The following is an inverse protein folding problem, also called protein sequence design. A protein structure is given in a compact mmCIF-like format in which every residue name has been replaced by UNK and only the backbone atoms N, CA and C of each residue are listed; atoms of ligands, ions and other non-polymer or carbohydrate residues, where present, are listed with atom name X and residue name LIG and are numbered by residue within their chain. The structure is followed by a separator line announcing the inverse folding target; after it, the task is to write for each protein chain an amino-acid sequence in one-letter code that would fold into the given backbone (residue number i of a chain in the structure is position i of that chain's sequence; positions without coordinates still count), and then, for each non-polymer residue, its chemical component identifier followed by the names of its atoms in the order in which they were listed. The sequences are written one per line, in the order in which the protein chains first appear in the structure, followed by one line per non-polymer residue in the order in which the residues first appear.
data_IF_388355648693
#
_entry.id   IF_388355648693
#
_cell.length_a   1.000
_cell.length_b   1.000
_cell.length_c   1.000
_cell.angle_alpha   90.00
_cell.angle_beta   90.00
_cell.angle_gamma   90.00
#
_symmetry.space_group_name_H-M   'P 1'
#
loop_
_entity.id
_entity.type
_entity.pdbx_description
1 polymer ?
#
# COMPACT_ATOMS: atom_id res chain seq x y z
N UNK A 1 -55.25 -97.77 -19.42
CA UNK A 1 -54.37 -97.56 -17.91
C UNK A 1 -55.67 -96.67 -17.34
N UNK A 2 -56.69 -96.98 -16.44
CA UNK A 2 -57.07 -97.37 -15.51
C UNK A 2 -56.27 -97.04 -14.11
N UNK A 3 -57.38 -96.22 -13.51
CA UNK A 3 -57.27 -95.37 -12.07
C UNK A 3 -56.09 -95.64 -10.98
N UNK A 4 -56.43 -94.65 -10.27
CA UNK A 4 -57.50 -94.37 -9.38
C UNK A 4 -58.08 -92.78 -8.79
N UNK A 5 -59.38 -92.96 -8.30
CA UNK A 5 -59.40 -91.77 -7.98
C UNK A 5 -58.89 -91.83 -5.93
N UNK A 6 -58.60 -90.89 -4.93
CA UNK A 6 -59.70 -90.85 -4.31
C UNK A 6 -59.11 -89.02 -3.78
N UNK A 7 -59.46 -88.05 -2.76
CA UNK A 7 -60.13 -88.40 -1.61
C UNK A 7 -60.74 -87.14 -1.36
N UNK A 8 -62.17 -87.22 -0.83
CA UNK A 8 -62.71 -86.28 0.06
C UNK A 8 -62.09 -85.78 1.25
N UNK A 9 -62.21 -84.46 1.62
CA UNK A 9 -61.14 -84.04 2.84
C UNK A 9 -62.17 -83.34 3.27
N UNK A 10 -63.59 -82.90 4.27
CA UNK A 10 -64.33 -82.39 5.03
C UNK A 10 -62.81 -81.44 5.98
N UNK A 11 -62.85 -80.28 6.15
CA UNK A 11 -62.42 -79.47 6.91
C UNK A 11 -63.23 -78.10 7.09
N UNK A 12 -63.92 -78.24 8.23
CA UNK A 12 -64.14 -77.16 8.89
C UNK A 12 -64.16 -75.57 8.72
N UNK A 13 -65.40 -75.49 8.91
CA UNK A 13 -66.11 -73.66 8.93
C UNK A 13 -65.36 -72.90 9.77
N UNK A 14 -64.95 -71.76 9.23
CA UNK A 14 -64.49 -70.99 9.68
C UNK A 14 -64.95 -69.50 8.91
N UNK A 15 -65.79 -68.67 10.26
CA UNK A 15 -66.69 -67.33 9.94
C UNK A 15 -65.30 -66.61 9.57
N UNK A 16 -66.06 -65.26 9.11
CA UNK A 16 -65.81 -64.32 8.11
C UNK A 16 -64.63 -63.49 8.69
N UNK A 17 -63.91 -62.91 7.61
CA UNK A 17 -62.88 -62.17 7.37
C UNK A 17 -63.66 -60.67 7.19
N UNK A 18 -63.39 -59.55 7.88
CA UNK A 18 -64.26 -58.37 7.40
C UNK A 18 -63.87 -57.47 6.52
N UNK A 19 -63.97 -57.45 5.45
CA UNK A 19 -64.20 -56.71 3.85
C UNK A 19 -63.46 -55.15 4.28
N UNK A 20 -62.32 -55.00 4.31
CA UNK A 20 -62.46 -53.72 4.38
C UNK A 20 -62.79 -52.81 3.50
N UNK A 21 -63.89 -52.02 3.88
CA UNK A 21 -64.45 -51.27 2.24
C UNK A 21 -63.33 -49.89 2.40
N UNK A 22 -62.24 -49.80 1.79
CA UNK A 22 -61.89 -48.48 1.29
C UNK A 22 -62.96 -47.48 0.85
N UNK A 23 -63.80 -47.08 2.00
CA UNK A 23 -64.33 -45.46 1.63
C UNK A 23 -63.09 -44.48 0.97
N UNK A 24 -63.74 -44.72 -0.69
CA UNK A 24 -62.76 -43.51 -1.43
C UNK A 24 -64.26 -42.20 -1.07
N UNK A 25 -63.22 -41.47 -0.20
CA UNK A 25 -63.96 -40.38 0.36
C UNK A 25 -63.55 -39.43 -0.79
N UNK A 26 -64.49 -39.38 -1.76
CA UNK A 26 -64.66 -38.48 -2.95
C UNK A 26 -65.23 -37.08 -2.53
N UNK A 27 -64.58 -36.42 -1.68
CA UNK A 27 -65.31 -34.80 -0.96
C UNK A 27 -65.61 -34.47 -2.31
N UNK A 28 -67.02 -33.89 -2.44
CA UNK A 28 -67.43 -33.02 -3.64
C UNK A 28 -67.08 -31.70 -2.95
N UNK A 29 -65.79 -31.58 -3.30
CA UNK A 29 -65.20 -29.57 -2.88
C UNK A 29 -66.61 -29.13 -3.45
N UNK A 30 -67.16 -27.78 -2.67
CA UNK A 30 -68.00 -27.04 -3.63
C UNK A 30 -67.26 -26.39 -4.81
N UNK A 31 -67.99 -25.92 -5.81
CA UNK A 31 -67.26 -25.34 -6.28
C UNK A 31 -66.79 -23.67 -5.91
N UNK A 32 -67.46 -23.03 -4.99
CA UNK A 32 -66.86 -22.47 -4.37
C UNK A 32 -65.30 -22.40 -3.41
N UNK A 33 -65.28 -23.74 -3.42
CA UNK A 33 -63.84 -23.93 -2.45
C UNK A 33 -62.63 -24.08 -3.78
N UNK A 34 -63.33 -24.86 -5.26
CA UNK A 34 -62.80 -24.73 -5.93
C UNK A 34 -61.80 -23.60 -6.40
N UNK A 35 -62.85 -22.45 -6.45
CA UNK A 35 -62.57 -21.16 -6.65
C UNK A 35 -61.99 -20.41 -5.92
N UNK A 36 -61.98 -20.66 -4.94
CA UNK A 36 -61.14 -20.22 -2.99
C UNK A 36 -59.62 -20.56 -3.57
N UNK A 37 -59.31 -21.89 -3.85
CA UNK A 37 -57.92 -22.75 -4.09
C UNK A 37 -57.35 -21.81 -5.19
N UNK A 38 -58.35 -21.98 -6.57
CA UNK A 38 -57.60 -21.44 -7.31
C UNK A 38 -56.80 -19.93 -7.01
N UNK A 39 -58.10 -18.98 -6.58
CA UNK A 39 -57.35 -17.63 -6.42
C UNK A 39 -56.47 -17.87 -5.33
N UNK A 40 -56.60 -18.39 -4.34
CA UNK A 40 -55.17 -18.16 -3.17
C UNK A 40 -53.91 -19.13 -3.63
N UNK A 41 -54.43 -20.15 -5.08
CA UNK A 41 -53.03 -20.52 -5.62
C UNK A 41 -52.13 -19.93 -6.46
N UNK A 42 -53.18 -19.02 -7.19
CA UNK A 42 -52.72 -18.03 -8.21
C UNK A 42 -52.06 -16.76 -7.09
N UNK A 43 -52.10 -16.25 -5.94
CA UNK A 43 -51.59 -14.93 -5.01
C UNK A 43 -50.80 -15.70 -4.86
N UNK A 44 -50.62 -16.97 -4.12
CA UNK A 44 -49.05 -17.41 -3.83
C UNK A 44 -48.11 -17.51 -4.99
N UNK A 45 -48.24 -17.90 -6.18
CA UNK A 45 -47.77 -17.92 -7.28
C UNK A 45 -47.28 -16.32 -7.67
N UNK A 46 -47.77 -15.70 -7.80
CA UNK A 46 -47.78 -14.21 -8.06
C UNK A 46 -46.81 -13.98 -6.89
N UNK A 47 -47.00 -13.98 -5.73
CA UNK A 47 -46.43 -12.98 -4.76
C UNK A 47 -45.04 -13.79 -4.80
N UNK A 48 -44.51 -15.13 -4.62
CA UNK A 48 -43.41 -15.97 -4.81
C UNK A 48 -42.67 -15.61 -6.06
N UNK A 49 -43.32 -15.39 -7.43
CA UNK A 49 -42.65 -14.74 -8.49
C UNK A 49 -41.95 -13.52 -8.34
N UNK A 50 -42.90 -12.65 -7.62
CA UNK A 50 -42.25 -11.32 -7.54
C UNK A 50 -41.13 -11.64 -6.49
N UNK A 51 -41.10 -12.13 -5.59
CA UNK A 51 -40.48 -12.02 -4.50
C UNK A 51 -39.01 -12.69 -4.91
N UNK A 52 -38.92 -13.61 -6.13
CA UNK A 52 -38.25 -14.43 -6.60
C UNK A 52 -37.15 -13.32 -7.68
N UNK A 53 -38.21 -12.10 -8.23
CA UNK A 53 -37.47 -11.35 -9.24
C UNK A 53 -36.71 -10.54 -8.13
N UNK A 54 -37.74 -9.83 -7.13
CA UNK A 54 -36.85 -8.87 -6.62
C UNK A 54 -36.04 -9.31 -5.74
N UNK A 55 -35.98 -10.88 -5.41
CA UNK A 55 -34.91 -10.94 -4.95
C UNK A 55 -33.35 -11.06 -5.75
N UNK A 56 -33.55 -11.59 -6.67
CA UNK A 56 -32.69 -11.63 -7.65
C UNK A 56 -31.77 -9.66 -8.09
N UNK A 57 -33.06 -9.18 -8.47
CA UNK A 57 -32.84 -7.87 -9.06
C UNK A 57 -32.28 -7.26 -7.45
N UNK A 58 -32.72 -7.26 -6.24
CA UNK A 58 -32.19 -6.28 -5.40
C UNK A 58 -30.80 -7.33 -4.98
N UNK A 59 -30.23 -8.52 -4.91
CA UNK A 59 -29.39 -8.65 -4.21
C UNK A 59 -27.91 -8.47 -5.85
N UNK A 60 -28.57 -8.44 -6.88
CA UNK A 60 -27.13 -7.98 -8.09
C UNK A 60 -27.19 -6.40 -7.34
N UNK A 61 -28.14 -5.86 -7.93
CA UNK A 61 -27.96 -4.24 -7.62
C UNK A 61 -27.48 -4.27 -6.90
N UNK A 62 -27.45 -4.08 -5.25
CA UNK A 62 -26.49 -4.56 -4.00
C UNK A 62 -25.19 -4.55 -3.98
N UNK A 63 -24.90 -5.95 -4.73
CA UNK A 63 -23.66 -5.88 -4.98
C UNK A 63 -22.73 -5.08 -5.60
N UNK A 64 -23.35 -4.88 -7.00
CA UNK A 64 -22.85 -4.05 -7.91
C UNK A 64 -22.71 -2.59 -7.64
N UNK A 65 -23.57 -2.33 -6.48
CA UNK A 65 -22.96 -1.02 -5.86
C UNK A 65 -22.09 -1.25 -4.88
N UNK A 66 -21.75 -1.96 -4.18
CA UNK A 66 -20.44 -1.91 -3.88
C UNK A 66 -19.15 -2.62 -4.60
N UNK A 67 -19.47 -2.93 -5.61
CA UNK A 67 -18.09 -2.90 -6.85
C UNK A 67 -18.14 -2.05 -6.98
N UNK A 68 -18.81 -0.59 -7.32
CA UNK A 68 -19.62 0.57 -7.96
C UNK A 68 -18.39 1.27 -6.84
N UNK A 69 -18.99 1.36 -5.51
CA UNK A 69 -18.40 2.48 -4.77
C UNK A 69 -16.68 2.08 -4.29
N UNK A 70 -16.40 0.53 -4.80
CA UNK A 70 -15.23 0.31 -4.33
C UNK A 70 -14.32 1.03 -5.07
N UNK A 71 -14.24 0.89 -6.78
CA UNK A 71 -13.82 1.10 -7.75
C UNK A 71 -13.83 2.70 -7.86
N UNK A 72 -14.47 3.24 -7.24
CA UNK A 72 -14.99 4.94 -7.08
C UNK A 72 -13.81 5.43 -5.98
N UNK A 73 -13.61 4.86 -5.02
CA UNK A 73 -12.55 4.67 -3.96
C UNK A 73 -10.99 4.90 -4.46
N UNK A 74 -11.14 3.19 -5.14
CA UNK A 74 -9.74 3.02 -6.24
C UNK A 74 -9.29 4.36 -6.70
N UNK A 75 -10.24 4.72 -8.15
CA UNK A 75 -10.39 6.04 -8.64
C UNK A 75 -9.76 7.02 -8.46
N UNK A 76 -10.47 7.78 -7.44
CA UNK A 76 -10.26 8.67 -6.38
C UNK A 76 -8.85 9.01 -6.13
N UNK A 77 -8.46 7.72 -5.32
CA UNK A 77 -7.17 7.89 -4.59
C UNK A 77 -5.70 7.57 -5.86
N UNK A 78 -6.31 6.86 -6.55
CA UNK A 78 -5.56 6.56 -8.56
C UNK A 78 -5.03 8.30 -8.64
N UNK A 79 -6.14 9.29 -8.92
CA UNK A 79 -6.43 10.17 -9.74
C UNK A 79 -5.55 11.18 -9.18
N UNK A 80 -5.81 11.05 -7.61
CA UNK A 80 -4.52 12.00 -6.70
C UNK A 80 -3.21 11.27 -6.29
N UNK A 81 -3.05 10.28 -6.35
CA UNK A 81 -1.91 10.17 -6.12
C UNK A 81 -1.13 10.47 -7.62
N UNK A 82 -1.47 10.22 -8.86
CA UNK A 82 -1.31 10.37 -9.72
C UNK A 82 -0.90 12.38 -10.20
N UNK A 83 -1.97 13.12 -9.42
CA UNK A 83 -1.75 14.53 -9.37
C UNK A 83 -0.83 15.11 -8.35
N UNK A 84 -0.35 14.54 -7.14
CA UNK A 84 0.66 14.75 -6.42
C UNK A 84 1.96 14.28 -7.10
N UNK A 85 1.99 13.26 -7.05
CA UNK A 85 3.43 12.56 -8.43
C UNK A 85 3.72 13.62 -9.39
N UNK A 86 2.74 13.82 -9.93
CA UNK A 86 2.36 15.32 -10.85
C UNK A 86 3.55 16.96 -10.82
N UNK A 87 2.45 17.23 -9.13
CA UNK A 87 3.13 18.17 -8.63
C UNK A 87 4.29 18.08 -8.24
N UNK A 88 4.93 16.89 -7.79
CA UNK A 88 6.15 16.87 -7.14
C UNK A 88 7.42 17.17 -8.04
N UNK A 89 7.19 16.44 -9.64
CA UNK A 89 7.89 16.51 -10.61
C UNK A 89 7.71 17.61 -11.23
N UNK A 90 6.92 18.74 -11.25
CA UNK A 90 6.47 20.15 -11.84
C UNK A 90 7.70 20.91 -10.96
N UNK A 91 6.90 20.72 -9.89
CA UNK A 91 7.83 21.65 -8.76
C UNK A 91 9.66 21.01 -8.62
N UNK A 92 10.15 19.88 -8.91
CA UNK A 92 11.58 19.88 -9.31
C UNK A 92 12.30 20.18 -10.01
N UNK A 93 11.17 20.56 -11.41
CA UNK A 93 11.67 20.85 -12.72
C UNK A 93 11.89 22.40 -12.53
N UNK A 94 10.84 23.31 -11.69
CA UNK A 94 11.02 24.47 -11.19
C UNK A 94 12.29 24.65 -11.02
N UNK A 95 12.74 23.85 -9.52
CA UNK A 95 14.08 24.21 -8.87
C UNK A 95 15.35 24.10 -9.19
N UNK A 96 15.14 22.97 -10.58
CA UNK A 96 16.25 22.88 -11.29
C UNK A 96 16.37 23.88 -12.64
N UNK A 97 15.31 24.31 -13.15
CA UNK A 97 15.22 24.95 -14.70
C UNK A 97 15.76 26.83 -14.16
N UNK A 98 16.27 27.44 -12.73
CA UNK A 98 16.72 28.75 -12.37
C UNK A 98 18.64 28.49 -12.47
N UNK A 99 18.80 29.34 -12.71
CA UNK A 99 20.27 30.07 -12.59
C UNK A 99 20.61 29.62 -10.85
N UNK A 100 20.26 29.70 -10.21
CA UNK A 100 20.37 29.73 -8.31
C UNK A 100 20.58 28.38 -8.58
N UNK A 101 20.26 27.32 -8.69
CA UNK A 101 20.29 25.78 -8.68
C UNK A 101 21.42 25.79 -9.06
N UNK A 102 21.96 25.84 -10.10
CA UNK A 102 23.31 25.94 -11.16
C UNK A 102 24.51 26.56 -10.12
N UNK A 103 24.20 27.76 -9.30
CA UNK A 103 25.19 28.22 -8.46
C UNK A 103 25.07 27.74 -7.26
N UNK A 104 23.95 26.92 -6.77
CA UNK A 104 24.52 26.30 -5.64
C UNK A 104 24.91 25.43 -5.50
N UNK A 105 24.71 24.23 -6.76
CA UNK A 105 25.74 23.19 -6.99
C UNK A 105 26.96 23.23 -7.39
N UNK A 106 26.89 24.41 -8.25
CA UNK A 106 28.52 24.86 -8.02
C UNK A 106 29.59 25.35 -6.53
N UNK A 107 28.59 25.96 -5.96
CA UNK A 107 29.07 26.77 -4.51
C UNK A 107 29.03 25.41 -3.53
N UNK A 108 28.38 24.79 -3.67
CA UNK A 108 28.58 23.32 -2.61
C UNK A 108 29.48 22.58 -3.34
N UNK A 109 29.97 22.08 -4.57
CA UNK A 109 31.06 21.15 -4.99
C UNK A 109 32.29 22.20 -4.82
N UNK A 110 32.71 23.14 -4.98
CA UNK A 110 33.36 24.02 -5.15
C UNK A 110 34.09 23.81 -3.37
N UNK A 111 33.34 23.90 -2.60
CA UNK A 111 33.55 24.11 -1.19
C UNK A 111 33.71 22.83 -0.81
N UNK A 112 33.10 22.13 -1.62
CA UNK A 112 33.54 20.61 -1.12
C UNK A 112 34.65 19.77 -1.68
N UNK A 113 35.47 20.16 -2.32
CA UNK A 113 36.69 20.76 -3.38
C UNK A 113 37.81 20.72 -2.35
N UNK A 114 36.99 21.86 -2.16
CA UNK A 114 38.38 22.67 -1.06
C UNK A 114 38.76 22.14 0.36
N UNK A 115 37.90 21.16 0.61
CA UNK A 115 38.13 20.49 2.01
C UNK A 115 38.64 18.82 1.63
N UNK A 116 39.38 18.60 0.77
CA UNK A 116 40.12 17.54 0.66
C UNK A 116 41.28 18.18 1.66
N UNK A 117 41.74 19.35 1.77
CA UNK A 117 42.91 19.03 2.56
C UNK A 117 42.50 20.45 3.51
N UNK A 118 41.13 20.14 4.26
CA UNK A 118 41.23 20.34 5.43
C UNK A 118 41.61 19.69 6.69
N UNK A 119 41.32 20.20 8.38
CA UNK A 119 42.35 19.21 8.98
C UNK A 119 41.19 19.03 10.01
N UNK A 120 40.98 17.57 10.18
CA UNK A 120 40.43 16.97 11.58
C UNK A 120 40.95 16.18 12.45
N UNK A 121 40.52 17.03 13.20
CA UNK A 121 41.21 16.30 14.84
C UNK A 121 40.97 14.97 15.30
N UNK A 122 41.54 13.90 16.13
CA UNK A 122 41.48 12.75 16.82
C UNK A 122 39.89 13.02 17.06
N UNK A 123 39.23 14.02 17.93
CA UNK A 123 38.11 14.01 18.48
C UNK A 123 36.98 14.00 17.85
N UNK A 124 37.16 14.75 16.56
CA UNK A 124 36.01 14.57 15.52
C UNK A 124 36.14 13.19 14.39
N UNK A 125 37.36 12.66 14.74
CA UNK A 125 37.75 11.17 13.71
C UNK A 125 36.14 10.50 14.55
N UNK A 126 36.39 10.51 15.54
CA UNK A 126 36.11 9.81 16.99
C UNK A 126 34.37 9.71 16.98
N UNK A 127 34.22 11.02 16.76
CA UNK A 127 32.48 11.61 16.87
C UNK A 127 31.94 11.30 15.48
N UNK A 128 32.47 10.81 14.92
CA UNK A 128 32.01 10.66 13.16
C UNK A 128 31.66 9.09 13.72
N UNK A 129 33.05 7.91 14.58
CA UNK A 129 32.51 6.49 14.12
C UNK A 129 31.66 5.96 15.54
N UNK A 130 31.44 7.41 16.43
CA UNK A 130 30.52 7.04 18.07
C UNK A 130 29.22 7.21 16.97
N UNK A 131 29.04 8.49 15.93
CA UNK A 131 27.46 8.93 15.03
C UNK A 131 27.38 7.20 14.34
N UNK A 132 28.32 6.59 13.76
CA UNK A 132 27.93 5.43 12.64
C UNK A 132 27.38 4.41 13.58
N UNK A 133 28.16 4.26 15.00
CA UNK A 133 27.64 3.18 15.57
C UNK A 133 26.50 3.35 16.22
N UNK A 134 26.28 4.28 16.91
CA UNK A 134 25.00 4.95 17.61
C UNK A 134 23.54 5.10 17.25
N UNK A 135 23.70 6.05 15.95
CA UNK A 135 23.00 6.33 14.97
C UNK A 135 22.54 5.67 13.57
N UNK A 136 23.50 4.87 13.62
CA UNK A 136 23.22 4.38 12.30
C UNK A 136 23.26 2.49 12.42
N UNK A 137 24.65 2.09 12.85
CA UNK A 137 24.38 0.56 13.07
C UNK A 137 23.70 -0.47 14.11
N UNK A 138 23.82 0.64 15.44
CA UNK A 138 22.75 -0.01 16.41
C UNK A 138 21.46 -0.19 16.51
N UNK A 139 20.93 1.15 15.53
CA UNK A 139 19.09 1.24 15.20
C UNK A 139 18.79 0.13 14.51
N UNK A 140 20.45 0.46 12.91
CA UNK A 140 19.81 -0.64 12.02
C UNK A 140 19.93 -2.47 12.55
N UNK A 141 20.40 -2.73 13.26
CA UNK A 141 21.13 -3.80 13.95
C UNK A 141 19.80 -4.47 14.35
N UNK A 142 19.16 -3.72 15.07
CA UNK A 142 17.55 -3.47 16.52
C UNK A 142 16.95 -3.27 15.69
N UNK A 143 16.60 -2.93 14.41
CA UNK A 143 15.61 -2.81 13.43
C UNK A 143 15.47 -4.47 12.30
N UNK A 144 16.41 -4.23 12.13
CA UNK A 144 16.63 -5.85 10.73
C UNK A 144 17.25 -6.93 10.58
N UNK A 145 17.85 -6.75 11.94
CA UNK A 145 19.02 -8.09 12.50
C UNK A 145 20.47 -8.11 11.42
N UNK A 146 20.48 -6.93 10.70
CA UNK A 146 21.51 -6.71 9.39
C UNK A 146 22.36 -6.08 10.55
N UNK A 147 23.88 -6.90 10.61
CA UNK A 147 25.00 -6.34 11.00
C UNK A 147 25.87 -6.12 10.07
N UNK A 148 26.20 -4.69 10.17
CA UNK A 148 26.85 -3.75 9.00
C UNK A 148 28.17 -3.32 9.52
N UNK A 149 29.04 -3.65 8.30
CA UNK A 149 30.15 -3.23 8.43
C UNK A 149 30.84 -2.04 8.49
N UNK A 150 30.91 -1.28 9.91
CA UNK A 150 31.24 0.05 10.20
C UNK A 150 32.67 0.59 9.01
N UNK A 151 33.80 -0.21 8.65
CA UNK A 151 34.46 0.03 7.82
C UNK A 151 34.32 0.36 6.57
N UNK A 152 33.75 -0.44 6.01
CA UNK A 152 32.96 -0.24 4.36
C UNK A 152 32.02 1.50 4.92
N UNK A 153 31.03 1.43 6.30
CA UNK A 153 30.47 2.43 5.72
C UNK A 153 31.19 4.18 5.72
N UNK A 154 32.33 3.84 7.14
CA UNK A 154 32.69 5.26 7.27
C UNK A 154 33.20 6.19 6.25
N UNK A 155 33.44 7.58 6.07
CA UNK A 155 33.68 8.39 5.06
C UNK A 155 35.18 8.26 4.66
N UNK A 156 35.51 8.10 3.48
CA UNK A 156 36.95 7.87 3.05
C UNK A 156 37.55 9.33 2.28
N UNK A 157 36.74 10.12 1.98
CA UNK A 157 37.28 11.03 1.31
C UNK A 157 37.92 12.57 2.97
N UNK A 158 38.59 13.08 3.15
CA UNK A 158 38.78 13.85 3.87
C UNK A 158 37.34 15.46 3.71
N UNK A 159 36.97 15.41 2.72
CA UNK A 159 35.90 16.22 2.71
C UNK A 159 34.88 15.67 3.39
N UNK A 160 34.43 14.75 3.22
CA UNK A 160 33.26 13.53 3.78
C UNK A 160 33.38 13.92 5.28
N UNK A 161 34.60 13.04 5.69
CA UNK A 161 35.13 13.11 7.01
C UNK A 161 34.83 14.59 7.92
N UNK A 162 35.28 15.48 7.21
CA UNK A 162 34.87 17.36 7.83
C UNK A 162 33.60 17.48 7.74
N UNK A 163 32.99 17.61 6.67
CA UNK A 163 31.72 17.98 6.79
C UNK A 163 30.52 16.72 7.53
N UNK A 164 31.09 15.26 7.81
CA UNK A 164 29.96 14.53 8.81
C UNK A 164 30.71 14.56 10.14
N UNK A 165 31.79 15.12 10.98
CA UNK A 165 32.09 15.66 11.59
C UNK A 165 30.97 17.11 12.25
N UNK A 166 31.07 18.31 11.42
CA UNK A 166 30.67 18.98 12.06
C UNK A 166 28.83 19.01 11.65
N UNK A 167 28.35 18.40 10.79
CA UNK A 167 27.39 19.01 10.58
C UNK A 167 26.48 17.12 10.54
N UNK A 168 26.77 16.82 10.18
CA UNK A 168 26.36 14.79 10.57
C UNK A 168 25.92 14.53 12.13
N UNK A 169 26.77 14.89 12.49
CA UNK A 169 27.04 14.38 14.38
C UNK A 169 26.24 15.45 14.52
N UNK A 170 26.41 16.80 14.57
CA UNK A 170 25.67 17.55 14.88
C UNK A 170 24.05 17.75 14.59
N UNK A 171 23.87 17.23 13.60
CA UNK A 171 22.04 17.21 13.05
C UNK A 171 21.61 15.63 14.13
N UNK A 172 22.37 14.79 14.12
CA UNK A 172 22.05 13.77 15.27
C UNK A 172 21.42 13.81 16.43
N UNK A 173 21.78 15.48 16.94
CA UNK A 173 21.75 15.91 18.09
C UNK A 173 21.04 17.44 18.25
N UNK A 174 19.93 17.33 17.83
CA UNK A 174 18.95 18.37 17.94
C UNK A 174 18.70 19.16 19.12
N UNK A 175 18.80 18.64 20.22
CA UNK A 175 19.06 19.62 21.86
C UNK A 175 20.11 19.79 21.95
N UNK A 176 21.25 19.73 21.16
CA UNK A 176 22.62 19.56 21.45
C UNK A 176 23.41 21.59 20.79
N UNK A 177 24.48 21.46 21.22
CA UNK A 177 24.86 23.13 21.17
C UNK A 177 24.84 23.69 19.55
N UNK A 178 24.88 24.41 19.34
CA UNK A 178 25.03 24.36 17.57
C UNK A 178 26.29 24.25 16.87
N UNK A 179 26.91 24.28 16.09
CA UNK A 179 27.92 23.98 15.78
C UNK A 179 28.31 24.69 15.35
N UNK A 180 30.16 25.17 15.58
CA UNK A 180 30.87 26.42 15.68
C UNK A 180 30.41 26.79 14.16
N UNK A 181 30.92 27.83 13.48
CA UNK A 181 30.94 28.46 12.72
C UNK A 181 31.79 27.89 11.88
N UNK A 182 31.48 27.29 10.18
CA UNK A 182 32.25 26.96 9.48
C UNK A 182 32.44 28.14 8.59
N UNK A 183 34.04 28.77 8.43
CA UNK A 183 34.60 29.89 7.74
C UNK A 183 35.02 29.27 6.10
N UNK A 184 34.55 27.77 6.01
CA UNK A 184 34.63 27.05 4.80
C UNK A 184 33.93 28.12 3.72
N UNK A 185 34.38 27.86 2.50
CA UNK A 185 33.54 28.23 1.28
C UNK A 185 32.42 27.47 1.00
N UNK A 186 32.49 25.94 1.47
CA UNK A 186 31.25 25.06 1.65
C UNK A 186 30.13 25.67 3.01
N UNK A 187 30.70 25.83 4.30
CA UNK A 187 29.70 26.61 5.29
C UNK A 187 29.42 27.86 4.46
N UNK A 188 29.99 28.38 3.85
CA UNK A 188 29.55 29.74 3.09
C UNK A 188 28.79 29.22 2.25
N UNK A 189 28.66 28.57 1.13
CA UNK A 189 27.34 28.12 0.70
C UNK A 189 26.12 27.47 1.39
N UNK A 190 26.38 26.66 2.36
CA UNK A 190 25.39 26.32 3.95
C UNK A 190 24.76 27.76 4.05
N UNK A 191 25.46 28.55 4.31
CA UNK A 191 24.60 29.86 5.15
C UNK A 191 23.66 30.47 4.10
N UNK A 192 23.88 30.52 2.62
CA UNK A 192 23.06 30.99 1.69
C UNK A 192 21.90 30.49 1.19
N UNK A 193 22.19 28.90 1.12
CA UNK A 193 21.17 28.17 0.25
C UNK A 193 20.56 27.21 1.60
N UNK A 194 20.85 26.66 2.54
CA UNK A 194 20.33 25.27 3.43
C UNK A 194 18.57 25.81 4.16
N UNK A 195 18.51 27.26 4.01
CA UNK A 195 17.41 27.63 4.58
C UNK A 195 16.06 27.39 3.33
N UNK A 196 16.53 27.49 2.19
CA UNK A 196 15.89 26.87 0.99
C UNK A 196 15.09 25.89 0.47
N UNK A 197 16.41 24.60 1.02
CA UNK A 197 16.07 23.56 1.05
C UNK A 197 15.32 23.19 2.12
N UNK A 198 15.92 23.22 3.25
CA UNK A 198 14.92 23.11 4.72
C UNK A 198 13.42 23.22 4.28
N UNK A 199 12.99 24.58 3.70
CA UNK A 199 11.48 25.19 3.21
C UNK A 199 11.01 24.18 2.59
N UNK A 200 12.03 23.67 1.33
CA UNK A 200 11.30 22.62 0.86
C UNK A 200 11.17 21.24 0.74
N UNK A 201 12.01 20.89 1.68
CA UNK A 201 11.75 19.57 2.71
C UNK A 201 10.39 20.12 3.15
N UNK A 202 10.36 20.87 3.74
CA UNK A 202 9.42 20.97 4.83
C UNK A 202 8.23 21.07 4.10
N UNK A 203 7.94 22.22 3.29
CA UNK A 203 6.53 22.23 2.34
C UNK A 203 6.14 21.03 1.84
N UNK A 204 6.95 20.45 1.25
CA UNK A 204 6.65 19.14 0.64
C UNK A 204 6.13 18.03 1.09
N UNK A 205 6.87 18.14 2.07
CA UNK A 205 7.14 16.77 3.17
C UNK A 205 8.10 15.88 2.23
N UNK A 206 9.39 16.07 1.96
CA UNK A 206 10.32 15.18 1.15
C UNK A 206 10.85 14.58 2.71
N UNK A 207 11.14 13.70 2.68
CA UNK A 207 12.66 13.08 3.48
C UNK A 207 13.99 13.80 3.30
N UNK A 208 14.23 14.34 2.79
CA UNK A 208 15.42 15.06 2.50
C UNK A 208 15.76 15.43 0.59
N UNK A 209 16.28 16.23 0.82
CA UNK A 209 16.88 16.57 -0.36
C UNK A 209 18.78 16.96 -0.65
N UNK A 210 19.08 16.23 -1.87
CA UNK A 210 20.49 15.87 -1.78
C UNK A 210 20.93 16.92 -2.89
N UNK A 211 22.30 17.45 -3.24
CA UNK A 211 22.49 18.06 -4.30
C UNK A 211 23.54 16.80 -4.81
N UNK A 212 24.02 16.46 -5.88
CA UNK A 212 24.99 15.50 -6.18
C UNK A 212 25.87 16.14 -7.50
N UNK A 213 27.01 16.32 -7.14
CA UNK A 213 28.07 16.68 -8.17
C UNK A 213 27.84 16.01 -9.83
N UNK A 214 28.67 16.88 -10.59
CA UNK A 214 28.98 15.60 -11.78
C UNK A 214 29.98 14.45 -11.75
N UNK A 215 30.03 14.66 -10.73
CA UNK A 215 31.63 13.69 -10.14
C UNK A 215 30.74 12.69 -9.10
N UNK A 216 29.36 12.46 -8.81
CA UNK A 216 29.10 12.05 -7.89
C UNK A 216 29.05 12.39 -6.57
N UNK A 217 29.69 13.17 -6.35
CA UNK A 217 29.29 13.56 -4.46
C UNK A 217 28.70 14.01 -4.26
N UNK A 218 27.82 13.70 -3.11
CA UNK A 218 26.53 14.12 -2.22
C UNK A 218 27.26 15.31 -2.03
N UNK A 219 27.51 16.95 -2.83
CA UNK A 219 27.76 17.66 -1.99
C UNK A 219 27.06 18.53 -1.19
N UNK A 220 25.50 18.45 -0.54
CA UNK A 220 24.65 18.40 0.06
C UNK A 220 23.66 17.15 0.22
N UNK A 221 23.21 17.94 2.00
CA UNK A 221 21.90 16.86 2.13
C UNK A 221 21.09 18.17 2.92
N UNK A 222 19.93 18.32 2.95
CA UNK A 222 19.25 18.94 3.51
C UNK A 222 19.44 18.75 5.39
N UNK A 223 19.09 16.79 5.23
CA UNK A 223 18.97 16.47 6.37
C UNK A 223 20.46 16.33 7.03
N UNK A 224 21.41 16.61 6.42
CA UNK A 224 22.74 16.54 6.81
C UNK A 224 23.15 14.88 7.66
N UNK A 225 22.86 13.72 6.43
CA UNK A 225 22.81 12.36 7.31
C UNK A 225 24.28 11.75 6.64
N UNK A 226 23.94 10.50 6.89
CA UNK A 226 25.36 9.22 6.77
C UNK A 226 25.83 9.78 5.20
N UNK A 227 24.91 9.57 4.45
CA UNK A 227 25.26 10.64 2.85
C UNK A 227 25.65 11.47 2.37
N UNK A 228 25.98 12.52 3.05
CA UNK A 228 26.41 13.78 3.55
C UNK A 228 28.14 13.37 3.06
N UNK A 229 28.91 13.89 1.84
CA UNK A 229 29.86 13.95 0.98
C UNK A 229 30.61 12.31 0.67
N UNK A 230 29.32 11.46 0.85
CA UNK A 230 29.89 10.27 -0.03
C UNK A 230 29.47 10.40 -1.54
N UNK A 231 29.84 9.20 -2.39
CA UNK A 231 29.72 9.19 -3.49
C UNK A 231 28.98 8.19 -3.80
N UNK A 232 27.97 8.37 -5.12
CA UNK A 232 27.07 7.80 -5.42
C UNK A 232 27.68 6.41 -6.70
N UNK A 233 28.70 6.58 -7.19
CA UNK A 233 29.31 5.90 -8.02
C UNK A 233 30.43 5.15 -7.67
N UNK A 234 30.98 5.32 -6.13
CA UNK A 234 32.09 4.57 -5.75
C UNK A 234 32.47 4.45 -4.50
N UNK A 235 30.89 5.48 -3.46
CA UNK A 235 30.88 4.93 -2.01
C UNK A 235 29.94 3.44 -1.45
N UNK A 236 29.83 3.66 -0.22
CA UNK A 236 29.33 2.68 0.43
C UNK A 236 27.63 1.76 -0.80
N UNK A 237 27.12 3.14 -0.70
CA UNK A 237 25.48 3.13 -1.56
C UNK A 237 25.61 3.14 -3.35
N UNK A 238 26.63 2.99 -3.63
CA UNK A 238 26.85 2.56 -5.17
C UNK A 238 25.76 1.37 -5.57
N UNK A 239 25.35 0.79 -5.01
CA UNK A 239 24.59 -0.33 -5.53
C UNK A 239 22.86 0.10 -4.76
N UNK A 240 22.56 1.20 -5.12
CA UNK A 240 21.18 1.84 -4.42
C UNK A 240 20.40 2.41 -5.53
N UNK A 241 19.12 2.41 -5.61
CA UNK A 241 18.12 3.45 -6.14
C UNK A 241 18.48 5.12 -6.37
N UNK A 242 19.03 5.32 -5.42
CA UNK A 242 19.76 6.97 -5.56
C UNK A 242 21.44 6.93 -6.63
N UNK A 243 22.19 5.88 -7.23
CA UNK A 243 23.04 5.76 -8.37
C UNK A 243 22.00 5.52 -9.08
N UNK A 244 21.23 5.02 -9.09
CA UNK A 244 20.06 4.52 -10.68
C UNK A 244 19.34 6.01 -10.95
N UNK A 245 19.05 6.75 -9.73
CA UNK A 245 18.46 8.12 -9.98
C UNK A 245 19.50 8.82 -10.84
N UNK A 246 20.67 9.12 -9.80
CA UNK A 246 21.87 10.00 -10.23
C UNK A 246 22.03 9.71 -12.11
N UNK A 247 22.25 8.37 -11.77
CA UNK A 247 22.91 8.03 -13.43
C UNK A 247 21.88 8.40 -14.83
N UNK A 248 20.02 8.10 -14.12
CA UNK A 248 19.64 8.40 -15.03
C UNK A 248 19.14 9.93 -15.22
N UNK A 249 19.25 10.55 -14.33
CA UNK A 249 19.06 11.92 -14.59
C UNK A 249 20.42 12.83 -15.15
N UNK A 250 21.71 12.31 -15.01
CA UNK A 250 22.89 13.10 -15.38
C UNK A 250 22.97 12.34 -17.36
N UNK A 251 22.61 10.90 -17.88
CA UNK A 251 21.65 10.35 -18.85
C UNK A 251 21.03 11.24 -19.56
N UNK A 252 20.44 12.08 -19.19
CA UNK A 252 19.83 12.47 -19.63
C UNK A 252 19.77 13.75 -21.19
N UNK A 253 19.15 13.37 -21.86
CA UNK A 253 19.67 14.85 -23.31
C UNK A 253 18.02 15.32 -23.21
N UNK A 254 17.24 15.78 -22.66
CA UNK A 254 16.38 16.34 -22.57
C UNK A 254 15.72 17.29 -21.14
N UNK A 255 15.83 18.83 -21.56
CA UNK A 255 15.56 20.05 -20.51
C UNK A 255 14.07 19.39 -20.20
N UNK A 256 13.81 19.31 -18.73
CA UNK A 256 12.47 18.71 -18.42
C UNK A 256 12.52 16.84 -17.52
N UNK A 257 13.23 16.85 -17.97
CA UNK A 257 13.41 15.46 -17.15
C UNK A 257 13.25 15.19 -15.61
N UNK A 258 12.94 14.60 -15.56
CA UNK A 258 12.06 13.38 -14.28
C UNK A 258 12.79 12.14 -13.83
N UNK A 259 13.58 11.57 -13.57
CA UNK A 259 13.67 10.75 -12.63
C UNK A 259 12.78 10.06 -11.55
N UNK A 260 12.14 8.95 -11.71
CA UNK A 260 11.53 8.26 -10.47
C UNK A 260 11.75 6.99 -10.05
N UNK A 261 12.25 6.75 -8.80
CA UNK A 261 12.45 5.36 -8.37
C UNK A 261 11.68 4.49 -7.17
N UNK A 262 11.65 3.15 -7.76
CA UNK A 262 11.26 2.70 -6.99
C UNK A 262 11.47 3.05 -5.33
N UNK A 263 10.89 2.33 -4.09
CA UNK A 263 11.37 2.22 -2.91
C UNK A 263 12.54 1.03 -2.80
N UNK A 264 13.68 1.65 -2.19
CA UNK A 264 14.59 0.80 -1.69
C UNK A 264 15.04 1.02 -0.16
N UNK A 265 15.53 -0.07 0.73
CA UNK A 265 15.99 0.50 2.14
C UNK A 265 17.16 1.13 2.00
N UNK A 266 17.15 2.25 2.71
CA UNK A 266 18.30 3.39 2.66
C UNK A 266 18.98 3.41 3.32
N UNK A 267 20.18 2.96 4.20
CA UNK A 267 20.90 3.16 5.44
C UNK A 267 20.85 4.37 5.78
N UNK A 268 21.14 5.72 5.03
CA UNK A 268 21.62 7.08 6.02
C UNK A 268 19.95 7.28 6.49
N UNK A 269 18.65 6.78 5.98
CA UNK A 269 17.68 7.06 6.49
C UNK A 269 17.23 6.13 7.30
N UNK A 270 18.21 4.90 7.94
CA UNK A 270 18.12 3.83 9.61
C UNK A 270 17.56 3.14 8.76
N UNK A 271 17.40 3.02 7.66
CA UNK A 271 16.87 1.39 6.72
C UNK A 271 15.54 1.91 6.50
N UNK A 272 14.56 3.15 6.69
CA UNK A 272 13.78 3.33 6.21
C UNK A 272 13.41 3.05 4.57
N UNK A 273 12.09 2.71 4.10
CA UNK A 273 11.84 2.44 2.79
C UNK A 273 11.99 4.08 2.38
N UNK A 274 12.82 4.03 1.13
CA UNK A 274 13.00 5.44 0.22
C UNK A 274 13.31 5.14 -1.38
N UNK A 275 11.85 6.05 -1.78
CA UNK A 275 12.58 6.15 -3.41
C UNK A 275 12.90 7.84 -3.50
N UNK A 276 13.39 7.95 -4.66
CA UNK A 276 13.95 8.82 -5.12
C UNK A 276 13.42 9.68 -6.58
N UNK A 277 13.54 11.15 -5.92
CA UNK A 277 12.80 12.01 -7.74
C UNK A 277 13.79 12.34 -7.76
N UNK A 278 14.81 12.50 -9.26
CA UNK A 278 16.21 13.34 -9.23
C UNK A 278 15.98 13.58 -10.71
N UNK A 279 16.33 15.15 -11.27
CA UNK A 279 16.61 15.73 -12.06
C UNK A 279 17.92 16.71 -12.75
N UNK A 280 17.92 17.21 -13.61
CA UNK A 280 19.61 17.35 -14.02
C UNK A 280 19.87 18.63 -13.69
N UNK A 281 20.53 19.32 -13.24
CA UNK A 281 20.70 20.72 -13.25
C UNK A 281 21.94 21.08 -14.41
N UNK A 282 21.53 21.91 -15.60
CA UNK A 282 21.35 22.44 -16.48
C UNK A 282 21.99 23.95 -16.44
N UNK A 283 23.43 23.98 -17.14
CA UNK A 283 23.66 25.36 -16.70
C UNK A 283 24.82 25.27 -18.37
N UNK A 284 24.34 26.23 -19.19
CA UNK A 284 24.93 27.08 -20.49
C UNK A 284 25.14 25.59 -21.24
N UNK A 285 23.92 24.57 -21.21
CA UNK A 285 23.66 23.25 -22.31
C UNK A 285 24.66 21.82 -21.59
N UNK A 286 24.80 22.20 -20.41
CA UNK A 286 25.97 21.03 -19.50
C UNK A 286 25.07 20.55 -18.48
N UNK A 287 25.37 19.53 -17.93
CA UNK A 287 24.61 18.93 -16.48
C UNK A 287 26.12 19.47 -15.86
N UNK A 288 25.43 19.96 -14.53
CA UNK A 288 26.96 19.77 -13.94
C UNK A 288 26.52 19.47 -12.51
N UNK A 289 25.28 18.90 -12.06
CA UNK A 289 24.53 18.09 -11.17
C UNK A 289 23.35 17.21 -11.41
N UNK A 290 22.60 17.21 -10.26
CA UNK A 290 22.04 16.35 -9.80
C UNK A 290 21.28 16.58 -9.03
N UNK A 291 19.59 17.31 -8.53
CA UNK A 291 18.99 17.45 -7.41
C UNK A 291 18.54 16.01 -7.25
N UNK A 292 18.72 15.68 -5.86
CA UNK A 292 17.39 14.52 -5.75
C UNK A 292 16.85 14.87 -4.65
N UNK A 293 15.52 14.47 -5.01
CA UNK A 293 14.54 14.62 -3.65
C UNK A 293 13.98 12.97 -2.91
N UNK A 294 14.07 13.01 -2.06
CA UNK A 294 13.48 11.73 -1.34
C UNK A 294 11.84 11.48 -0.88
N UNK A 295 11.44 10.98 -2.06
CA UNK A 295 9.75 10.66 -1.71
C UNK A 295 9.22 11.06 -0.55
N UNK A 296 8.00 11.75 -0.55
CA UNK A 296 7.45 12.17 1.03
C UNK A 296 6.56 10.62 1.28
N UNK A 297 7.00 9.62 1.66
CA UNK A 297 6.49 8.67 1.86
C UNK A 297 5.33 8.82 3.16
N UNK A 298 5.46 9.68 3.38
CA UNK A 298 4.35 10.19 4.83
C UNK A 298 3.03 10.52 4.12
N UNK A 299 3.53 12.04 3.62
CA UNK A 299 2.06 12.54 2.38
C UNK A 299 1.44 11.33 1.41
N UNK A 300 2.58 10.41 0.98
CA UNK A 300 1.16 9.01 0.26
C UNK A 300 1.12 8.06 1.21
N UNK A 301 0.90 7.93 2.70
CA UNK A 301 0.66 7.17 3.23
C UNK A 301 -0.65 7.95 3.92
N UNK A 302 -0.79 9.11 4.34
CA UNK A 302 -1.76 9.85 4.51
C UNK A 302 -2.82 10.01 3.20
N UNK A 303 -2.67 9.58 2.18
CA UNK A 303 -3.28 9.71 0.86
C UNK A 303 -3.69 8.59 1.04
N UNK A 304 -3.16 7.29 1.00
CA UNK A 304 -3.79 6.12 0.92
C UNK A 304 -4.62 5.26 2.25
N UNK A 305 -3.83 6.06 3.28
CA UNK A 305 -5.13 5.99 4.33
C UNK A 305 -6.18 6.98 4.72
N UNK A 306 -6.19 7.97 3.64
CA UNK A 306 -7.42 8.75 4.06
C UNK A 306 -7.51 9.54 5.39
N UNK A 307 -5.65 9.60 5.90
CA UNK A 307 -5.64 10.19 6.64
C UNK A 307 -6.15 9.59 8.22
N UNK A 308 -6.78 8.33 8.22
CA UNK A 308 -7.42 7.93 9.08
C UNK A 308 -8.87 7.76 9.24
N UNK A 309 -9.27 8.25 8.31
CA UNK A 309 -10.78 8.80 7.85
C UNK A 309 -11.29 8.12 7.05
N UNK A 310 -10.67 6.41 7.17
CA UNK A 310 -11.69 5.40 5.75
C UNK A 310 -13.43 5.56 6.45
N UNK A 311 -14.02 5.34 7.20
CA UNK A 311 -14.98 5.30 7.61
C UNK A 311 -15.90 6.73 6.97
N UNK A 312 -15.59 7.79 6.58
CA UNK A 312 -16.09 8.83 6.32
C UNK A 312 -15.85 9.14 4.75
N UNK A 313 -14.72 8.05 4.62
CA UNK A 313 -14.78 8.63 2.77
C UNK A 313 -15.37 6.86 1.85
N UNK A 314 -16.15 6.59 3.15
CA UNK A 314 -16.63 4.89 2.39
C UNK A 314 -16.14 3.73 2.60
N UNK A 315 -15.03 3.46 2.83
CA UNK A 315 -14.43 2.27 3.49
C UNK A 315 -14.91 1.68 4.35
N UNK A 316 -16.02 2.23 5.27
CA UNK A 316 -16.63 1.40 6.49
C UNK A 316 -15.64 0.62 7.29
N UNK A 317 -16.05 -0.12 8.41
CA UNK A 317 -14.93 -0.78 9.71
C UNK A 317 -13.70 -1.59 8.57
N UNK A 318 -13.85 -2.33 8.21
CA UNK A 318 -12.83 -2.98 7.52
C UNK A 318 -11.86 -2.80 6.04
N UNK A 319 -12.52 -1.86 5.44
CA UNK A 319 -12.09 -1.40 4.02
C UNK A 319 -10.92 -0.85 4.22
N UNK A 320 -9.90 -0.88 3.25
CA UNK A 320 -8.85 0.15 3.01
C UNK A 320 -8.15 0.03 1.53
N UNK A 321 -7.24 1.14 1.24
CA UNK A 321 -6.84 1.27 0.09
C UNK A 321 -5.09 1.17 0.14
N UNK A 322 -4.26 0.30 -0.55
CA UNK A 322 -3.01 0.49 -0.81
C UNK A 322 -2.79 0.49 -2.20
N UNK A 323 -1.12 0.65 -1.90
CA UNK A 323 -0.42 0.46 -2.70
C UNK A 323 0.91 -0.86 -2.92
N UNK A 324 1.17 -1.66 -4.44
CA UNK A 324 1.77 -2.64 -3.97
C UNK A 324 2.80 -2.53 -5.41
N UNK A 325 3.94 -3.27 -4.77
CA UNK A 325 5.56 -3.36 -6.04
C UNK A 325 5.12 -4.44 -7.26
N UNK A 326 6.09 -4.47 -8.19
CA UNK A 326 6.02 -5.47 -9.13
C UNK A 326 6.53 -6.75 -8.18
N UNK A 327 7.44 -6.60 -6.79
CA UNK A 327 7.66 -7.39 -6.26
C UNK A 327 6.87 -8.17 -5.01
N UNK A 328 4.67 -7.95 -5.03
CA UNK A 328 4.42 -7.77 -3.89
C UNK A 328 4.22 -7.39 -2.90
N UNK A 329 4.88 -6.69 -2.86
CA UNK A 329 5.38 -5.93 -1.25
C UNK A 329 4.51 -4.53 -1.32
N UNK A 330 3.94 -4.24 -0.12
CA UNK A 330 3.08 -3.01 -0.06
C UNK A 330 4.24 -1.37 -0.44
N UNK A 331 3.25 -0.37 -1.14
CA UNK A 331 4.23 1.16 -1.05
C UNK A 331 3.52 1.99 -0.56
N UNK A 332 2.77 1.27 0.53
CA UNK A 332 1.77 2.39 1.35
C UNK A 332 1.61 1.67 2.40
N UNK A 333 1.02 2.43 3.64
CA UNK A 333 0.97 1.76 4.99
C UNK A 333 -0.40 0.56 5.23
N UNK A 334 -0.58 -0.43 5.31
CA UNK A 334 -2.18 -0.67 5.77
C UNK A 334 -2.91 0.14 6.92
N UNK A 335 -4.00 -0.23 6.54
CA UNK A 335 -4.55 0.53 7.59
C UNK A 335 -4.93 0.00 8.71
N UNK A 336 -4.74 -1.73 9.45
CA UNK A 336 -4.87 -2.41 10.48
C UNK A 336 -3.15 -1.53 11.18
N UNK A 337 -2.16 -1.60 10.49
CA UNK A 337 -0.75 -0.91 10.96
C UNK A 337 -0.98 0.54 11.77
N UNK A 338 -2.02 1.40 11.07
CA UNK A 338 -2.26 2.59 11.47
C UNK A 338 -2.97 2.54 12.85
N UNK A 339 -4.08 1.80 12.58
CA UNK A 339 -5.11 1.47 13.54
C UNK A 339 -4.57 1.38 14.93
N UNK A 340 -4.04 -0.43 14.79
CA UNK A 340 -3.66 -1.14 15.62
C UNK A 340 -2.27 -1.78 15.47
N UNK A 341 -0.93 -1.74 15.49
CA UNK A 341 -0.16 -2.45 15.36
C UNK A 341 -0.04 -3.63 15.83
N UNK A 342 -0.04 -3.54 17.29
CA UNK A 342 -0.21 -5.30 17.72
C UNK A 342 -1.40 -6.01 17.40
N UNK A 343 -2.22 -5.48 16.83
CA UNK A 343 -3.77 -6.28 16.31
C UNK A 343 -2.79 -6.81 14.69
N UNK A 344 -2.37 -5.91 14.34
CA UNK A 344 -1.57 -5.88 12.53
C UNK A 344 -0.81 -7.32 12.67
N UNK A 345 0.47 -7.33 13.67
CA UNK A 345 1.23 -7.82 13.94
C UNK A 345 1.09 -9.46 14.17
N UNK A 346 -0.42 -9.68 15.31
CA UNK A 346 -1.27 -10.66 15.13
C UNK A 346 -1.19 -12.07 14.17
N UNK A 347 -2.74 -10.41 13.47
CA UNK A 347 -3.05 -10.93 12.32
C UNK A 347 -2.41 -11.71 10.95
N UNK A 348 -1.45 -10.77 11.01
CA UNK A 348 -0.26 -11.11 9.71
C UNK A 348 0.20 -12.08 9.55
N UNK A 349 0.59 -12.45 10.48
CA UNK A 349 1.80 -13.54 11.08
C UNK A 349 0.58 -14.88 10.98
N UNK A 350 -0.62 -14.76 11.72
CA UNK A 350 -1.51 -15.72 11.55
C UNK A 350 -2.62 -16.27 10.41
N UNK A 351 -1.95 -15.39 9.50
CA UNK A 351 -2.53 -15.57 7.92
C UNK A 351 -1.30 -15.79 7.09
N UNK A 352 -0.12 -15.80 7.61
CA UNK A 352 1.00 -16.54 6.98
C UNK A 352 2.28 -15.81 6.83
N UNK A 353 2.40 -14.21 7.11
CA UNK A 353 3.21 -13.43 7.35
C UNK A 353 4.36 -13.82 8.13
N UNK A 354 6.11 -13.87 7.62
CA UNK A 354 6.70 -14.34 8.74
C UNK A 354 6.63 -13.42 10.18
N UNK A 355 6.96 -13.61 11.15
CA UNK A 355 6.55 -13.06 12.16
C UNK A 355 7.84 -12.16 12.22
N UNK A 356 9.21 -12.04 11.69
CA UNK A 356 9.88 -11.09 12.00
C UNK A 356 9.89 -10.08 10.77
N UNK A 357 9.19 -10.09 9.60
CA UNK A 357 8.96 -9.65 8.75
C UNK A 357 7.66 -8.56 9.84
N UNK A 358 6.84 -9.17 10.51
CA UNK A 358 5.62 -8.46 10.89
C UNK A 358 6.38 -7.50 12.09
N UNK A 359 7.18 -8.39 13.17
CA UNK A 359 7.94 -7.25 14.42
C UNK A 359 8.76 -6.40 13.46
N UNK A 360 9.44 -6.72 12.10
CA UNK A 360 10.26 -5.47 11.91
C UNK A 360 9.18 -4.19 10.81
N UNK A 361 8.30 -4.59 10.99
CA UNK A 361 7.59 -3.51 10.18
C UNK A 361 6.80 -2.52 11.72
N UNK A 362 6.86 -3.02 12.65
CA UNK A 362 6.74 -2.46 13.85
C UNK A 362 7.50 -1.68 14.27
N UNK A 363 8.96 -2.31 14.30
CA UNK A 363 10.11 -1.27 14.60
C UNK A 363 10.26 -0.12 13.66
N UNK A 364 10.13 -0.20 12.72
CA UNK A 364 10.49 0.56 11.38
C UNK A 364 9.72 1.40 11.48
N UNK A 365 8.18 1.04 11.63
CA UNK A 365 7.30 2.23 12.03
C UNK A 365 6.15 2.55 10.98
N UNK A 366 6.40 1.17 9.92
CA UNK A 366 5.70 1.22 8.42
C UNK A 366 5.44 -0.30 7.83
N UNK A 367 4.94 -0.43 7.22
CA UNK A 367 4.69 -1.76 6.26
C UNK A 367 5.30 -2.09 4.75
N UNK A 368 5.62 -0.72 4.30
CA UNK A 368 6.14 -0.24 2.80
C UNK A 368 7.33 -1.25 3.01
N UNK A 369 7.43 -1.74 2.06
CA UNK A 369 8.44 -2.51 1.49
C UNK A 369 8.31 -4.14 2.28
N UNK A 370 7.78 -4.83 3.22
CA UNK A 370 8.10 -5.42 4.32
C UNK A 370 6.92 -6.45 4.05
N UNK A 371 5.50 -6.00 4.40
CA UNK A 371 3.98 -6.61 3.98
C UNK A 371 4.04 -7.35 2.71
N UNK A 372 3.97 -8.80 2.27
CA UNK A 372 3.45 -9.22 1.29
C UNK A 372 2.08 -9.20 1.31
N UNK A 373 2.05 -8.44 0.02
CA UNK A 373 0.07 -8.68 -0.83
C UNK A 373 -0.22 -8.74 -1.90
N UNK A 374 0.54 -9.92 -1.89
CA UNK A 374 0.59 -10.89 -3.58
C UNK A 374 -0.49 -11.78 -3.85
N UNK A 375 -1.38 -11.58 -4.67
CA UNK A 375 -2.92 -11.98 -4.92
C UNK A 375 -2.99 -11.90 -6.86
N UNK A 376 -4.60 -12.39 -7.08
CA UNK A 376 -5.08 -12.31 -8.36
C UNK A 376 -5.46 -11.04 -8.75
N UNK A 377 -5.74 -10.00 -7.66
CA UNK A 377 -5.80 -8.49 -7.85
C UNK A 377 -4.58 -7.69 -8.14
N UNK A 378 -3.44 -8.11 -7.36
CA UNK A 378 -2.14 -6.90 -7.54
C UNK A 378 -1.35 -7.66 -8.70
N UNK A 379 -1.79 -9.16 -9.58
CA UNK A 379 -1.18 -9.73 -10.50
C UNK A 379 -1.43 -9.12 -11.55
N UNK A 380 -2.89 -9.07 -11.94
CA UNK A 380 -3.64 -8.33 -12.66
C UNK A 380 -3.79 -7.10 -13.01
N UNK A 381 -3.04 -5.98 -12.16
CA UNK A 381 -3.09 -4.72 -12.23
C UNK A 381 -1.69 -4.93 -12.59
N UNK A 382 -0.92 -5.64 -12.51
CA UNK A 382 0.55 -6.07 -13.07
C UNK A 382 1.19 -6.21 -14.27
N UNK A 383 -0.46 -6.57 -14.91
CA UNK A 383 -0.63 -7.15 -16.61
C UNK A 383 -1.05 -5.61 -17.30
N UNK A 384 -1.36 -4.64 -16.24
CA UNK A 384 -2.21 -3.73 -17.12
C UNK A 384 -3.74 -3.79 -17.11
N UNK A 385 -4.39 -4.38 -16.47
CA UNK A 385 -5.39 -4.97 -15.85
C UNK A 385 -6.04 -4.13 -15.55
N UNK A 386 -7.59 -3.76 -15.17
CA UNK A 386 -8.46 -3.25 -14.35
C UNK A 386 -9.72 -4.11 -14.16
N UNK A 387 -9.90 -3.80 -13.09
CA UNK A 387 -11.33 -4.42 -12.43
C UNK A 387 -11.80 -4.92 -10.71
N UNK A 388 -12.54 -5.79 -10.84
CA UNK A 388 -13.08 -5.98 -9.25
C UNK A 388 -13.13 -7.41 -9.23
N UNK A 389 -12.78 -8.00 -8.76
CA UNK A 389 -13.20 -9.52 -7.74
C UNK A 389 -13.03 -9.97 -6.34
N UNK A 390 -13.44 -11.30 -6.25
CA UNK A 390 -13.50 -11.69 -5.02
C UNK A 390 -12.09 -12.77 -4.54
N UNK A 391 -11.46 -12.18 -3.53
CA UNK A 391 -10.28 -13.16 -3.44
C UNK A 391 -9.93 -12.76 -1.54
N UNK A 392 -9.09 -13.57 -1.51
CA UNK A 392 -8.59 -13.41 -0.22
C UNK A 392 -7.39 -12.46 -0.01
N UNK A 393 -7.10 -11.85 1.06
CA UNK A 393 -6.10 -10.70 1.44
C UNK A 393 -4.92 -10.88 1.68
N UNK A 394 -4.23 -10.23 2.23
CA UNK A 394 -2.93 -10.63 3.45
C UNK A 394 -2.98 -10.73 4.77
N UNK A 395 -4.32 -10.80 4.90
CA UNK A 395 -4.76 -11.18 6.44
C UNK A 395 -5.88 -12.20 6.51
N UNK A 396 -6.17 -13.25 5.39
CA UNK A 396 -6.24 -14.31 5.21
C UNK A 396 -8.25 -13.79 5.06
N UNK A 397 -8.36 -13.06 4.78
CA UNK A 397 -9.81 -12.99 4.38
C UNK A 397 -10.52 -12.63 3.49
N UNK A 398 -11.53 -13.25 3.42
CA UNK A 398 -12.24 -12.89 1.74
C UNK A 398 -12.71 -11.37 1.79
N UNK A 399 -12.28 -10.91 0.68
CA UNK A 399 -12.47 -9.43 0.43
C UNK A 399 -12.70 -9.05 -0.95
N UNK A 400 -13.74 -8.11 -1.07
CA UNK A 400 -14.26 -7.35 -2.32
C UNK A 400 -13.33 -6.96 -2.76
N UNK A 401 -12.22 -6.80 -3.40
CA UNK A 401 -11.59 -6.06 -4.16
C UNK A 401 -11.54 -5.24 -5.48
N UNK A 402 -10.80 -4.15 -5.48
CA UNK A 402 -11.29 -3.28 -7.19
C UNK A 402 -9.26 -2.49 -7.14
N UNK A 403 -9.14 -3.53 -8.48
CA UNK A 403 -7.64 -2.90 -8.66
C UNK A 403 -7.46 -2.61 -9.97
N UNK A 404 -6.04 -1.47 -9.95
CA UNK A 404 -5.70 -0.74 -11.01
C UNK A 404 -4.46 -0.91 -11.29
N UNK A 405 -3.79 -0.91 -12.23
CA UNK A 405 -2.04 -0.09 -12.58
C UNK A 405 -2.18 1.56 -12.39
N UNK A 406 -1.18 1.52 -11.61
CA UNK A 406 -0.58 2.95 -11.36
C UNK A 406 0.63 3.26 -11.71
N UNK A 407 0.94 4.65 -13.01
CA UNK A 407 2.51 4.89 -13.47
C UNK A 407 2.59 5.99 -12.19
N UNK A 408 4.05 5.38 -12.07
CA UNK A 408 4.63 6.38 -11.13
C UNK A 408 5.63 7.32 -11.96
N UNK A 409 6.21 6.52 -12.85
CA UNK A 409 7.57 6.73 -13.92
C UNK A 409 7.34 6.24 -14.87
N UNK A 410 8.53 6.53 -15.64
CA UNK A 410 8.97 5.61 -16.90
C UNK A 410 8.94 3.90 -16.76
N UNK A 411 9.51 3.37 -15.69
CA UNK A 411 10.29 2.85 -15.45
C UNK A 411 9.42 1.77 -13.99
N UNK A 412 8.54 2.67 -13.31
CA UNK A 412 8.08 2.35 -11.90
C UNK A 412 6.74 2.11 -12.26
N UNK A 413 6.04 1.36 -12.62
CA UNK A 413 4.20 0.73 -11.87
C UNK A 413 4.27 0.04 -10.85
N UNK A 414 3.14 0.49 -10.05
CA UNK A 414 2.32 -0.15 -9.40
C UNK A 414 1.37 -0.67 -9.15
N UNK A 415 0.61 -1.10 -8.64
CA UNK A 415 -0.64 -1.68 -8.08
C UNK A 415 -1.05 -0.81 -7.20
N UNK A 416 -2.88 -0.43 -7.28
CA UNK A 416 -3.70 0.46 -6.53
C UNK A 416 -4.33 -0.97 -6.33
N UNK A 417 -5.23 -1.20 -4.78
CA UNK A 417 -6.07 -2.12 -4.47
C UNK A 417 -6.87 -1.37 -3.45
N UNK A 418 -8.08 -1.17 -3.55
CA UNK A 418 -8.99 -1.28 -2.98
C UNK A 418 -9.33 -2.37 -2.31
N UNK A 419 -10.13 -2.37 -0.95
CA UNK A 419 -10.24 -3.71 -0.57
C UNK A 419 -11.56 -3.63 0.19
N UNK A 420 -12.51 -4.39 0.98
CA UNK A 420 -13.76 -4.64 1.77
C UNK A 420 -14.00 -6.14 1.86
N UNK A 421 -14.66 -6.35 3.60
CA UNK A 421 -14.73 -7.26 3.86
C UNK A 421 -15.34 -7.71 3.08
N UNK A 422 -15.81 -9.26 2.25
CA UNK A 422 -17.21 -9.41 2.16
C UNK A 422 -18.18 -9.56 2.34
N UNK A 423 -18.23 -9.85 4.06
CA UNK A 423 -18.83 -9.97 5.64
C UNK A 423 -19.31 -8.35 5.47
N UNK A 424 -18.73 -7.32 5.59
CA UNK A 424 -19.14 -6.00 5.29
C UNK A 424 -19.68 -5.67 4.14
N UNK A 425 -18.81 -5.58 3.07
CA UNK A 425 -20.01 -5.10 1.57
C UNK A 425 -20.87 -6.12 1.29
N UNK A 426 -21.28 -7.09 1.44
CA UNK A 426 -23.02 -7.63 1.39
C UNK A 426 -23.54 -8.13 2.99
N UNK A 427 -23.39 -7.30 3.87
CA UNK A 427 -24.44 -6.88 4.86
C UNK A 427 -25.58 -6.49 4.33
N UNK A 428 -25.58 -5.67 3.73
CA UNK A 428 -27.00 -4.81 3.53
C UNK A 428 -27.70 -5.77 2.32
N UNK A 429 -26.98 -6.71 1.44
CA UNK A 429 -27.98 -7.49 0.85
C UNK A 429 -28.51 -8.86 1.89
N UNK A 430 -27.87 -9.44 2.97
CA UNK A 430 -28.10 -10.65 4.20
C UNK A 430 -29.41 -9.82 4.51
N UNK A 431 -29.45 -8.83 4.94
CA UNK A 431 -30.55 -7.78 5.52
C UNK A 431 -31.86 -7.82 4.56
N UNK A 432 -31.51 -7.18 3.57
CA UNK A 432 -32.78 -7.45 2.47
C UNK A 432 -33.07 -8.75 2.02
N UNK A 433 -32.14 -9.68 2.16
CA UNK A 433 -32.82 -10.93 1.66
C UNK A 433 -33.50 -11.73 2.77
N UNK A 434 -33.21 -11.34 4.14
CA UNK A 434 -34.02 -11.92 5.43
C UNK A 434 -35.16 -11.04 5.13
N UNK A 435 -35.31 -9.75 5.44
CA UNK A 435 -36.54 -8.72 5.45
C UNK A 435 -37.83 -9.41 4.29
N UNK A 436 -37.05 -9.45 2.87
CA UNK A 436 -37.82 -10.04 1.75
C UNK A 436 -38.43 -11.13 1.82
N UNK A 437 -37.95 -12.31 2.46
CA UNK A 437 -38.23 -13.48 2.79
C UNK A 437 -38.92 -13.51 3.97
N UNK A 438 -39.49 -12.90 4.82
CA UNK A 438 -40.27 -12.58 5.78
C UNK A 438 -41.05 -11.94 5.34
N UNK A 439 -41.27 -11.05 4.57
CA UNK A 439 -42.19 -10.17 3.92
C UNK A 439 -43.32 -11.19 3.16
N UNK A 440 -42.67 -11.77 2.17
CA UNK A 440 -43.48 -12.88 1.28
C UNK A 440 -44.25 -14.24 2.27
N UNK A 441 -43.36 -14.34 3.40
CA UNK A 441 -43.78 -15.41 4.91
C UNK A 441 -45.15 -14.84 4.87
N UNK A 442 -45.28 -13.59 5.34
CA UNK A 442 -46.10 -13.07 5.72
C UNK A 442 -47.70 -12.76 4.43
N UNK A 443 -46.83 -12.55 3.66
CA UNK A 443 -48.26 -12.02 2.42
C UNK A 443 -48.78 -13.61 2.60
N UNK A 444 -48.11 -14.89 2.33
CA UNK A 444 -48.87 -16.31 2.30
C UNK A 444 -49.13 -16.22 3.25
N UNK A 445 -49.08 -16.39 4.90
CA UNK A 445 -49.74 -16.77 6.10
C UNK A 445 -50.90 -16.01 6.24
N UNK A 446 -51.11 -14.79 5.52
CA UNK A 446 -52.31 -13.69 5.27
C UNK A 446 -53.05 -13.89 4.25
N UNK A 447 -52.59 -14.77 3.07
CA UNK A 447 -53.50 -15.03 2.07
C UNK A 447 -54.27 -16.46 2.91
N UNK A 448 -53.54 -17.06 3.69
CA UNK A 448 -53.84 -18.33 4.25
C UNK A 448 -55.09 -18.11 5.06
N UNK A 449 -54.73 -17.32 5.93
CA UNK A 449 -56.28 -16.76 6.97
C UNK A 449 -57.17 -16.27 6.33
#
# INVERSE_FOLDING_TARGET
MVNPPPEDRDEVAAAPAPEARLRRVRGRFSIQSKLIAMLLGASIVSAAVVGFIGYQTGQASLRNAAFDRLTQVRETQSRQFAAQVTNLKNALLIYTSGPAMAEAVQAFSTGFNELANATIDPAEQQAIVDYYNQQLINPVERATGAKLNLDVLLPSSNAAKYLQARYTVAAARPDGPPPPPDPSAWGAASRRYDAFFQEIVRLFGYGDALLIDAAGNVVYSAKKRADLGTNVLSGPYQQGKLHEAYAKAMGADRVGYVSVTDYQTYHPAADHPTAWMAAPVVTTGRTVGVVALQFPITGLNALMTFNGKWQANGLGSTGETYLAGTDDLMRSNSRLFEENRQTYQHDVTAAGTPAELAERAVRLGGTTLLQPVGGPATRAAQRGQSGVLIATDYLGQETLQSYAPVIVGPDVSWSIVAKIDTAEAFAPERVFTRTMGVAVTAIVILDCL
#
